data_IF_374512002648
#
_entry.id   IF_374512002648
#
_cell.length_a   1.000
_cell.length_b   1.000
_cell.length_c   1.000
_cell.angle_alpha   90.00
_cell.angle_beta   90.00
_cell.angle_gamma   90.00
#
_symmetry.space_group_name_H-M   'P 1'
#
loop_
_entity.id
_entity.type
_entity.pdbx_description
1 polymer ?
#
# COMPACT_ATOMS: atom_id res chain seq x y z
N UNK A 1 29.99 -8.34 -5.91
CA UNK A 1 28.93 -9.00 -5.56
C UNK A 1 27.97 -10.27 -5.89
N UNK A 2 28.19 -11.53 -5.43
CA UNK A 2 28.11 -12.16 -6.85
C UNK A 2 26.62 -12.59 -6.86
N UNK A 3 25.94 -12.60 -5.65
CA UNK A 3 24.27 -12.36 -5.80
C UNK A 3 23.69 -11.42 -6.83
N UNK A 4 24.06 -10.18 -6.93
CA UNK A 4 23.70 -9.26 -8.39
C UNK A 4 24.13 -10.41 -9.47
N UNK A 5 25.04 -10.71 -9.75
CA UNK A 5 25.48 -11.26 -11.00
C UNK A 5 24.49 -12.80 -10.92
N UNK A 6 24.32 -13.13 -10.19
CA UNK A 6 23.11 -14.38 -9.95
C UNK A 6 21.77 -14.38 -10.82
N UNK A 7 21.18 -13.16 -9.61
CA UNK A 7 20.22 -12.64 -9.65
C UNK A 7 19.97 -12.28 -11.02
N UNK A 8 20.71 -11.81 -11.61
CA UNK A 8 20.51 -10.85 -13.41
C UNK A 8 20.30 -12.31 -13.97
N UNK A 9 21.46 -13.33 -13.87
CA UNK A 9 21.19 -14.26 -15.15
C UNK A 9 20.16 -15.09 -14.93
N UNK A 10 19.65 -15.03 -13.78
CA UNK A 10 18.17 -16.04 -13.63
C UNK A 10 17.42 -15.19 -14.56
N UNK A 11 17.28 -13.89 -14.06
CA UNK A 11 16.01 -13.29 -14.88
C UNK A 11 16.07 -12.96 -16.28
N UNK A 12 17.34 -13.32 -16.53
CA UNK A 12 17.71 -13.39 -17.90
C UNK A 12 17.24 -14.73 -19.04
N UNK A 13 17.36 -15.44 -17.41
CA UNK A 13 16.90 -16.97 -18.35
C UNK A 13 15.25 -16.74 -18.07
N UNK A 14 14.55 -16.68 -17.38
CA UNK A 14 13.36 -16.56 -17.23
C UNK A 14 12.36 -15.89 -18.18
N UNK A 15 12.96 -14.62 -18.48
CA UNK A 15 12.96 -14.11 -20.01
C UNK A 15 12.33 -14.85 -21.05
N UNK A 16 13.63 -15.61 -21.36
CA UNK A 16 13.87 -16.53 -22.28
C UNK A 16 13.09 -17.54 -22.45
N UNK A 17 12.30 -18.62 -20.80
CA UNK A 17 11.92 -19.16 -21.20
C UNK A 17 10.37 -18.72 -21.26
N UNK A 18 9.85 -17.81 -20.58
CA UNK A 18 8.83 -16.94 -20.99
C UNK A 18 8.55 -16.72 -22.57
N UNK A 19 9.36 -16.20 -23.13
CA UNK A 19 9.09 -16.06 -24.85
C UNK A 19 9.22 -17.57 -25.50
N UNK A 20 9.60 -18.43 -24.99
CA UNK A 20 9.45 -20.33 -25.49
C UNK A 20 8.12 -20.09 -25.22
N UNK A 21 7.92 -20.13 -23.94
CA UNK A 21 6.73 -20.12 -23.76
C UNK A 21 5.36 -20.22 -24.64
N UNK A 22 5.25 -18.82 -24.56
CA UNK A 22 4.30 -17.79 -25.65
C UNK A 22 4.15 -18.50 -27.01
N UNK A 23 5.66 -18.87 -27.70
CA UNK A 23 5.62 -19.26 -28.93
C UNK A 23 5.05 -20.72 -29.11
N UNK A 24 5.05 -21.16 -27.91
CA UNK A 24 4.59 -22.81 -28.02
C UNK A 24 3.23 -22.57 -27.83
N UNK A 25 2.78 -21.73 -27.02
CA UNK A 25 1.21 -21.49 -26.95
C UNK A 25 0.99 -21.71 -25.10
N UNK A 26 2.11 -22.45 -24.53
CA UNK A 26 2.33 -22.99 -23.21
C UNK A 26 2.14 -22.14 -22.28
N UNK A 27 1.56 -22.59 -21.23
CA UNK A 27 1.87 -20.92 -19.52
C UNK A 27 2.93 -20.88 -19.78
N UNK A 28 3.56 -19.97 -19.37
CA UNK A 28 4.73 -19.38 -18.55
C UNK A 28 5.29 -20.00 -17.41
N UNK A 29 6.74 -20.27 -17.63
CA UNK A 29 6.98 -20.95 -16.16
C UNK A 29 6.48 -19.35 -14.62
N UNK A 30 6.52 -20.17 -13.42
CA UNK A 30 6.59 -19.31 -12.23
C UNK A 30 7.40 -18.15 -12.64
N UNK A 31 7.95 -17.21 -11.89
CA UNK A 31 9.10 -16.37 -11.73
C UNK A 31 10.14 -16.63 -10.99
N UNK A 32 11.41 -17.12 -10.70
CA UNK A 32 12.07 -17.07 -10.17
C UNK A 32 12.60 -16.74 -8.76
N UNK A 33 12.06 -15.48 -9.18
CA UNK A 33 12.22 -14.32 -7.99
C UNK A 33 11.18 -13.35 -7.54
N UNK A 34 9.94 -13.82 -7.71
CA UNK A 34 8.77 -13.02 -7.09
C UNK A 34 9.00 -12.17 -5.97
N UNK A 35 9.02 -10.96 -6.31
CA UNK A 35 9.10 -9.58 -5.11
C UNK A 35 8.37 -9.85 -4.09
N UNK A 36 8.84 -9.78 -2.84
CA UNK A 36 7.74 -9.75 -1.64
C UNK A 36 6.22 -8.99 -1.87
N UNK A 37 6.12 -8.37 -2.73
CA UNK A 37 4.58 -7.16 -2.51
C UNK A 37 3.81 -8.16 -3.17
N UNK A 38 4.92 -9.20 -4.02
CA UNK A 38 3.93 -9.87 -5.05
C UNK A 38 3.21 -11.06 -4.36
N UNK A 39 3.88 -11.61 -3.19
CA UNK A 39 3.71 -12.93 -2.51
C UNK A 39 2.21 -12.11 -1.66
N UNK A 40 2.55 -10.91 -0.52
CA UNK A 40 2.01 -10.19 0.02
C UNK A 40 0.20 -10.22 -0.69
N UNK A 41 0.21 -9.55 -1.84
CA UNK A 41 -0.48 -9.37 -3.46
C UNK A 41 -1.41 -10.53 -3.17
N UNK A 42 -0.82 -11.70 -3.38
CA UNK A 42 -1.42 -13.51 -4.05
C UNK A 42 -2.16 -13.38 -2.33
N UNK A 43 -1.88 -13.52 -1.14
CA UNK A 43 -2.04 -13.75 -0.28
C UNK A 43 -3.60 -12.73 0.03
N UNK A 44 -3.53 -11.47 -0.41
CA UNK A 44 -4.57 -10.60 -0.27
C UNK A 44 -5.83 -10.79 -0.94
N UNK A 45 -5.61 -11.43 -1.84
CA UNK A 45 -6.34 -10.61 -2.97
C UNK A 45 -7.76 -12.04 -2.87
N UNK A 46 -7.56 -12.79 -2.00
CA UNK A 46 -8.42 -13.80 -1.37
C UNK A 46 -9.37 -12.58 -0.95
N UNK A 47 -9.01 -11.77 0.07
CA UNK A 47 -9.98 -11.07 0.86
C UNK A 47 -10.05 -9.86 -0.13
N UNK A 48 -9.71 -9.18 -1.21
CA UNK A 48 -9.88 -8.02 -1.62
C UNK A 48 -11.57 -8.11 -2.30
N UNK A 49 -12.43 -9.11 -2.51
CA UNK A 49 -13.62 -8.92 -2.89
C UNK A 49 -14.39 -8.96 -1.73
N UNK A 50 -14.65 -9.64 -0.63
CA UNK A 50 -14.85 -9.80 0.56
C UNK A 50 -15.08 -8.15 1.03
N UNK A 51 -13.47 -7.42 1.11
CA UNK A 51 -13.65 -6.22 2.14
C UNK A 51 -14.71 -5.19 1.49
N UNK A 52 -15.14 -5.02 -0.18
CA UNK A 52 -15.77 -4.35 -0.73
C UNK A 52 -17.43 -5.40 -0.93
N UNK A 53 -17.51 -6.16 -0.97
CA UNK A 53 -19.05 -6.75 -1.24
C UNK A 53 -19.64 -7.11 0.19
N UNK A 54 -18.85 -7.75 1.03
CA UNK A 54 -19.62 -8.85 2.02
C UNK A 54 -19.92 -7.32 3.18
N UNK A 55 -21.36 -7.74 3.45
CA UNK A 55 -22.32 -6.71 4.47
C UNK A 55 -21.84 -6.46 5.66
N UNK A 56 -21.04 -7.59 6.34
CA UNK A 56 -20.65 -7.67 7.59
C UNK A 56 -19.12 -6.98 7.66
N UNK A 57 -18.76 -7.32 6.51
CA UNK A 57 -17.50 -6.07 6.77
C UNK A 57 -17.32 -5.24 6.55
N UNK A 58 -18.94 -4.68 5.40
CA UNK A 58 -19.30 -2.84 5.42
C UNK A 58 -19.64 -2.02 6.90
N UNK A 59 -20.14 -3.30 7.55
CA UNK A 59 -21.08 -2.52 8.83
C UNK A 59 -19.99 -2.21 9.86
N UNK A 60 -19.22 -3.22 10.00
CA UNK A 60 -17.79 -3.33 10.92
C UNK A 60 -16.86 -1.19 10.53
N UNK A 61 -16.60 -1.60 8.64
CA UNK A 61 -16.21 -0.12 8.65
C UNK A 61 -16.95 1.21 9.15
N UNK A 62 -18.50 1.13 9.15
CA UNK A 62 -19.38 2.17 9.50
C UNK A 62 -19.07 2.14 10.61
N UNK A 63 -19.28 1.25 11.95
CA UNK A 63 -19.16 1.51 13.15
C UNK A 63 -17.62 2.47 13.49
N UNK A 64 -16.70 1.40 12.85
CA UNK A 64 -15.37 1.85 12.92
C UNK A 64 -15.06 3.78 12.55
N UNK A 65 -15.79 4.08 11.59
CA UNK A 65 -16.11 5.30 11.06
C UNK A 65 -17.19 6.24 12.12
N UNK A 66 -17.75 5.86 12.50
CA UNK A 66 -18.28 6.15 13.71
C UNK A 66 -17.92 6.66 15.25
N UNK A 67 -17.13 6.10 15.24
CA UNK A 67 -16.60 5.61 16.86
C UNK A 67 -14.85 6.59 16.53
N UNK A 68 -14.48 6.69 15.17
CA UNK A 68 -13.53 7.82 15.02
C UNK A 68 -14.37 9.70 14.85
N UNK A 69 -15.49 9.59 14.10
CA UNK A 69 -16.19 10.48 14.41
C UNK A 69 -16.58 10.75 15.31
N UNK A 70 -16.69 10.42 16.70
CA UNK A 70 -17.40 10.50 18.14
C UNK A 70 -15.89 11.25 18.35
N UNK A 71 -14.55 10.32 18.47
CA UNK A 71 -13.36 10.53 19.42
C UNK A 71 -13.04 12.34 19.15
N UNK A 72 -13.16 12.36 17.11
CA UNK A 72 -12.93 13.61 16.86
C UNK A 72 -13.58 14.39 17.53
N UNK A 73 -14.92 14.52 17.39
CA UNK A 73 -15.86 15.47 18.14
C UNK A 73 -15.68 15.46 19.80
N UNK A 74 -15.04 14.43 20.34
CA UNK A 74 -15.05 14.84 21.77
C UNK A 74 -13.56 15.46 21.84
N UNK A 75 -12.77 15.35 21.04
CA UNK A 75 -11.33 16.05 21.08
C UNK A 75 -11.11 17.45 20.26
N UNK A 76 -12.46 17.69 20.08
CA UNK A 76 -13.08 19.05 19.49
C UNK A 76 -13.69 19.88 20.32
N UNK A 77 -14.85 18.86 21.16
CA UNK A 77 -14.93 19.52 22.65
C UNK A 77 -13.98 19.85 23.63
N UNK A 78 -13.37 19.35 23.60
CA UNK A 78 -12.36 19.37 24.97
C UNK A 78 -11.40 20.26 24.01
N UNK A 79 -10.68 20.67 23.33
CA UNK A 79 -10.09 21.49 23.10
C UNK A 79 -10.82 22.88 22.62
N UNK A 80 -12.38 22.77 22.80
CA UNK A 80 -13.16 23.92 22.75
C UNK A 80 -13.43 24.35 24.14
N UNK A 81 -13.18 23.54 24.67
CA UNK A 81 -13.89 24.30 26.52
C UNK A 81 -12.41 24.62 27.56
N UNK A 82 -11.10 23.74 26.73
CA UNK A 82 -9.72 24.74 27.38
C UNK A 82 -9.79 26.33 26.47
N UNK A 83 -9.98 27.39 27.17
CA UNK A 83 -9.68 28.56 26.94
C UNK A 83 -8.27 29.01 26.63
N UNK A 84 -7.80 29.46 25.58
CA UNK A 84 -6.67 30.26 25.87
C UNK A 84 -5.40 29.76 25.43
N UNK A 85 -5.32 30.69 23.95
CA UNK A 85 -3.89 31.59 23.62
C UNK A 85 -3.08 30.39 22.62
N UNK A 86 -3.09 31.02 21.61
CA UNK A 86 -1.84 30.66 20.68
C UNK A 86 -2.13 30.37 19.58
N UNK A 87 -1.66 31.69 18.70
CA UNK A 87 -2.00 32.14 17.06
C UNK A 87 -0.24 31.56 16.82
N UNK A 88 0.06 30.09 16.40
CA UNK A 88 1.50 30.03 15.92
C UNK A 88 1.40 30.41 14.65
N UNK A 89 1.92 31.27 14.29
CA UNK A 89 2.41 31.39 12.76
C UNK A 89 3.23 30.53 12.48
N UNK A 90 2.78 30.16 10.81
CA UNK A 90 3.08 29.30 10.05
C UNK A 90 4.37 29.81 9.59
N UNK A 91 5.37 29.61 10.24
CA UNK A 91 6.61 30.12 9.58
C UNK A 91 6.72 29.71 7.83
N UNK A 92 6.76 30.28 6.87
CA UNK A 92 6.40 30.13 5.62
C UNK A 92 7.52 29.50 5.41
N UNK A 93 8.03 28.25 4.55
CA UNK A 93 8.83 27.53 3.94
C UNK A 93 9.56 28.45 2.90
N UNK A 94 10.32 28.92 2.90
CA UNK A 94 11.27 30.08 1.90
C UNK A 94 12.41 28.85 1.19
N UNK A 95 11.57 27.98 0.11
CA UNK A 95 12.06 27.12 -0.15
C UNK A 95 13.37 28.07 -1.64
N UNK A 96 14.66 28.24 -1.17
CA UNK A 96 15.58 28.88 -1.97
C UNK A 96 16.04 28.37 -2.89
N UNK A 97 15.88 29.12 -4.34
CA UNK A 97 16.38 28.70 -5.57
C UNK A 97 18.16 28.83 -5.17
N UNK A 98 18.94 28.04 -5.28
CA UNK A 98 20.02 28.03 -6.18
C UNK A 98 19.97 27.60 -7.54
N UNK A 99 20.47 28.42 -8.28
CA UNK A 99 20.82 28.29 -10.09
C UNK A 99 22.43 27.78 -9.91
#
# INVERSE_FOLDING_TARGET
>A
MEYRAEKKAKKQAYSELKQIARLQGKKPPPNPYPSAIKEIQAEEKKFVRDRFFNPKILEIVQMMKAEKAAEMQERQREFGNGGGGGGGQRDGWNGGQRQ
#
